data_IF_371604955182
#
_entry.id   IF_371604955182
#
_cell.length_a   1.000
_cell.length_b   1.000
_cell.length_c   1.000
_cell.angle_alpha   90.00
_cell.angle_beta   90.00
_cell.angle_gamma   90.00
#
_symmetry.space_group_name_H-M   'P 1'
#
loop_
_entity.id
_entity.type
_entity.pdbx_description
1 polymer ?
#
# COMPACT_ATOMS: atom_id res chain seq x y z
N UNK A 1 27.04 57.72 -37.13
CA UNK A 1 27.04 56.00 -37.07
C UNK A 1 26.11 55.62 -35.67
N UNK A 2 25.32 54.52 -36.03
CA UNK A 2 24.81 54.50 -35.00
C UNK A 2 24.97 53.93 -33.44
N UNK A 3 24.64 53.96 -32.62
CA UNK A 3 25.29 53.49 -31.23
C UNK A 3 23.88 52.58 -31.05
N UNK A 4 24.05 51.47 -30.93
CA UNK A 4 23.24 50.31 -30.33
C UNK A 4 23.03 50.25 -29.11
N UNK A 5 21.88 50.43 -28.30
CA UNK A 5 21.72 50.33 -27.17
C UNK A 5 21.39 49.13 -26.76
N UNK A 6 22.07 47.96 -26.24
CA UNK A 6 22.04 46.50 -25.51
C UNK A 6 20.64 46.51 -24.39
N UNK A 7 19.69 46.08 -24.76
CA UNK A 7 18.73 45.72 -24.12
C UNK A 7 18.55 44.49 -23.39
N UNK A 8 19.27 44.51 -21.90
CA UNK A 8 19.52 43.04 -21.58
C UNK A 8 17.54 42.57 -20.85
N UNK A 9 17.30 41.22 -21.49
CA UNK A 9 16.60 41.30 -20.73
C UNK A 9 16.54 40.32 -19.72
N UNK A 10 15.98 40.35 -18.19
CA UNK A 10 16.32 39.37 -17.38
C UNK A 10 14.65 38.51 -17.27
N UNK A 11 15.57 37.39 -17.35
CA UNK A 11 14.16 36.23 -17.50
C UNK A 11 14.46 36.31 -16.17
N UNK A 12 13.13 36.21 -15.38
CA UNK A 12 12.96 35.95 -13.92
C UNK A 12 12.25 34.42 -13.97
N UNK A 13 13.12 33.05 -13.89
CA UNK A 13 12.51 31.78 -13.63
C UNK A 13 11.58 31.80 -12.19
N UNK A 14 10.25 32.24 -12.87
CA UNK A 14 9.16 31.59 -11.66
C UNK A 14 9.64 30.15 -11.48
N UNK A 15 10.11 29.68 -10.67
CA UNK A 15 9.98 28.18 -10.53
C UNK A 15 8.56 27.89 -9.49
N UNK A 16 7.31 28.13 -10.55
CA UNK A 16 6.31 27.20 -9.63
C UNK A 16 6.91 26.40 -8.84
N UNK A 17 6.29 26.31 -8.10
CA UNK A 17 6.37 25.05 -6.91
C UNK A 17 5.61 23.89 -8.03
N UNK A 18 6.43 23.40 -7.76
CA UNK A 18 5.78 21.66 -8.27
C UNK A 18 5.35 21.47 -7.08
N UNK A 19 3.66 21.59 -6.39
CA UNK A 19 2.98 20.91 -5.85
C UNK A 19 3.43 19.23 -5.48
N UNK A 20 4.04 19.29 -4.18
CA UNK A 20 4.35 17.98 -4.45
C UNK A 20 3.24 16.82 -4.25
N UNK A 21 3.03 15.78 -5.27
CA UNK A 21 2.05 15.18 -5.52
C UNK A 21 1.94 14.58 -4.14
N UNK A 22 0.88 14.90 -3.08
CA UNK A 22 1.14 14.03 -2.37
C UNK A 22 1.14 11.99 -2.41
N UNK A 23 1.82 11.43 -1.67
CA UNK A 23 1.67 9.84 -2.11
C UNK A 23 0.56 9.32 -1.83
N UNK A 24 0.45 8.58 -2.72
CA UNK A 24 -0.88 7.71 -2.97
C UNK A 24 -1.11 6.39 -2.07
N UNK A 25 -2.13 6.32 -1.18
CA UNK A 25 -1.98 4.93 -0.53
C UNK A 25 -2.01 4.23 -1.80
N UNK A 26 -1.38 2.84 -1.29
CA UNK A 26 -1.27 2.27 -1.97
C UNK A 26 -2.61 0.87 -1.64
N UNK A 27 -3.13 0.34 -2.62
CA UNK A 27 -4.25 -0.03 -2.93
C UNK A 27 -4.13 -1.51 -2.38
N UNK A 28 -3.30 -2.28 -2.66
CA UNK A 28 -2.92 -3.40 -1.84
C UNK A 28 -2.79 -3.45 -0.65
N UNK A 29 -2.46 -2.15 0.09
CA UNK A 29 -2.63 -1.43 1.52
C UNK A 29 -3.96 -1.97 2.01
N UNK A 30 -4.94 -1.27 1.50
CA UNK A 30 -6.45 -1.14 2.49
C UNK A 30 -6.80 -1.98 2.72
N UNK A 31 -7.38 -2.38 3.69
CA UNK A 31 -8.27 -3.10 4.73
C UNK A 31 -9.04 -4.21 3.25
N UNK A 32 -9.57 -5.42 4.02
CA UNK A 32 -10.57 -5.87 2.64
C UNK A 32 -12.10 -5.10 2.72
N UNK A 33 -12.95 -4.65 2.05
CA UNK A 33 -14.09 -4.55 2.02
C UNK A 33 -13.91 -2.25 2.01
N UNK A 34 -12.83 -2.39 2.39
CA UNK A 34 -12.67 -0.69 2.41
C UNK A 34 -12.89 0.09 0.85
N UNK A 35 -13.96 1.33 0.87
CA UNK A 35 -14.23 1.68 -0.31
C UNK A 35 -12.76 2.49 -0.81
N UNK A 36 -13.10 2.69 -2.38
CA UNK A 36 -12.31 3.51 -3.14
C UNK A 36 -12.42 4.92 -2.36
N UNK A 37 -13.53 5.66 -1.89
CA UNK A 37 -13.82 6.87 -1.24
C UNK A 37 -13.55 7.20 0.03
N UNK A 38 -13.46 6.03 0.57
CA UNK A 38 -12.81 5.81 2.15
C UNK A 38 -11.17 6.18 1.86
N UNK A 39 -10.28 5.46 0.70
CA UNK A 39 -9.31 5.36 0.56
C UNK A 39 -8.63 6.57 0.50
N UNK A 40 -9.40 7.25 -0.89
CA UNK A 40 -9.46 8.96 -0.94
C UNK A 40 -9.71 9.99 0.11
N UNK A 41 -10.33 9.60 0.81
CA UNK A 41 -10.60 10.94 1.76
C UNK A 41 -9.29 10.41 2.83
N UNK A 42 -9.00 9.36 3.21
CA UNK A 42 -7.30 8.90 4.58
C UNK A 42 -5.72 9.58 3.27
N UNK A 43 -6.48 9.41 2.09
CA UNK A 43 -5.31 9.70 1.33
C UNK A 43 -5.16 11.24 1.01
N UNK A 44 -5.89 12.22 1.77
CA UNK A 44 -6.02 13.45 1.47
C UNK A 44 -5.85 13.97 2.50
N UNK A 45 -6.38 13.40 4.02
CA UNK A 45 -5.85 13.67 4.89
C UNK A 45 -4.67 13.52 5.50
N UNK A 46 -3.99 12.24 5.29
CA UNK A 46 -2.39 11.82 5.54
C UNK A 46 -1.70 12.19 4.58
N UNK A 47 -1.56 11.98 3.12
CA UNK A 47 -0.88 11.69 2.00
C UNK A 47 0.85 12.59 2.70
N UNK A 48 0.93 13.71 2.87
CA UNK A 48 2.00 14.29 4.11
C UNK A 48 2.90 13.48 4.54
N UNK A 49 2.29 12.98 5.52
CA UNK A 49 3.05 11.99 6.29
C UNK A 49 3.86 10.67 5.69
N UNK A 50 3.41 10.57 4.37
CA UNK A 50 4.35 9.17 3.62
C UNK A 50 5.30 9.87 3.25
N UNK A 51 5.56 11.11 2.62
CA UNK A 51 6.49 11.58 3.03
C UNK A 51 7.52 11.73 3.74
N UNK A 52 7.14 12.43 4.88
CA UNK A 52 7.89 11.94 6.03
C UNK A 52 8.38 10.70 6.02
N UNK A 53 7.63 9.49 5.95
CA UNK A 53 7.60 8.17 6.42
C UNK A 53 9.10 8.02 5.28
N UNK A 54 9.02 8.36 4.02
CA UNK A 54 10.20 7.74 3.15
C UNK A 54 11.26 8.59 3.66
N UNK A 55 11.06 10.09 4.27
CA UNK A 55 12.61 10.42 5.25
C UNK A 55 12.52 10.01 6.19
N UNK A 56 12.60 8.74 6.97
CA UNK A 56 12.68 8.46 7.94
C UNK A 56 11.94 8.24 8.77
N UNK A 57 10.56 8.30 8.94
CA UNK A 57 10.20 8.84 10.40
C UNK A 57 9.61 7.16 10.82
N UNK A 58 10.04 7.25 11.58
CA UNK A 58 9.46 5.77 12.45
C UNK A 58 8.28 5.78 12.31
N UNK A 59 8.09 4.42 12.09
CA UNK A 59 6.29 3.35 12.21
C UNK A 59 5.45 4.25 13.36
N UNK A 60 5.82 4.26 14.77
CA UNK A 60 5.46 4.82 15.64
C UNK A 60 4.99 6.28 16.08
N UNK A 61 5.56 6.85 15.69
CA UNK A 61 5.79 8.90 15.18
C UNK A 61 4.80 9.05 14.01
N UNK A 62 4.79 8.31 12.83
CA UNK A 62 3.66 8.48 11.74
C UNK A 62 2.60 7.75 12.16
N UNK A 63 2.08 6.84 13.10
CA UNK A 63 1.37 6.35 12.81
C UNK A 63 0.83 7.34 13.97
N UNK A 64 0.92 7.97 15.18
CA UNK A 64 0.77 8.83 16.02
C UNK A 64 0.49 10.21 15.17
N UNK A 65 1.22 10.47 14.63
CA UNK A 65 0.68 12.08 13.86
C UNK A 65 -0.46 11.93 12.89
N UNK A 66 -0.59 10.51 12.14
CA UNK A 66 -1.70 10.49 11.01
C UNK A 66 -3.18 10.13 12.10
N UNK A 67 -2.67 9.22 13.27
CA UNK A 67 -4.03 9.38 14.25
C UNK A 67 -4.41 10.84 14.55
N UNK A 68 -3.88 11.45 15.13
CA UNK A 68 -4.07 12.69 15.74
C UNK A 68 -4.88 13.74 14.37
N UNK A 69 -4.58 13.86 13.18
CA UNK A 69 -5.04 14.42 12.16
C UNK A 69 -5.82 14.01 11.46
N UNK A 70 -6.27 12.18 11.85
CA UNK A 70 -7.53 11.56 11.40
C UNK A 70 -8.76 11.88 12.31
N UNK A 71 -8.78 12.08 13.64
CA UNK A 71 -9.48 12.23 14.89
C UNK A 71 -9.58 13.23 14.85
N UNK A 72 -8.64 14.76 14.48
CA UNK A 72 -9.59 15.88 14.55
C UNK A 72 -10.31 16.11 13.15
N UNK A 73 -9.84 15.50 12.06
CA UNK A 73 -10.30 15.36 10.87
C UNK A 73 -12.35 14.94 11.24
N UNK A 74 -12.11 13.73 11.85
CA UNK A 74 -13.49 13.09 12.25
C UNK A 74 -14.17 13.76 13.36
N UNK A 75 -13.38 14.50 14.32
CA UNK A 75 -14.58 15.72 15.02
C UNK A 75 -14.23 17.05 14.60
N UNK A 76 -14.42 17.30 13.59
CA UNK A 76 -14.85 18.49 12.45
C UNK A 76 -15.79 18.19 11.79
N UNK A 77 -15.89 16.98 11.64
CA UNK A 77 -16.89 16.04 10.39
C UNK A 77 -16.23 16.66 9.05
N UNK A 78 -14.86 16.51 8.68
CA UNK A 78 -14.12 16.33 7.49
C UNK A 78 -13.99 14.99 6.65
N UNK A 79 -14.23 14.11 7.44
CA UNK A 79 -14.23 12.32 7.08
C UNK A 79 -15.57 12.11 6.02
N UNK A 80 -16.21 13.23 5.49
CA UNK A 80 -17.20 12.52 4.40
C UNK A 80 -18.12 11.53 5.55
N UNK A 81 -18.40 11.61 6.35
CA UNK A 81 -19.12 10.00 7.02
C UNK A 81 -18.69 9.25 7.44
N UNK A 82 -17.12 8.47 7.41
CA UNK A 82 -16.32 7.60 7.76
C UNK A 82 -16.00 7.84 9.02
N UNK A 83 -15.82 6.81 9.50
CA UNK A 83 -15.82 6.98 11.14
C UNK A 83 -13.97 7.17 11.33
N UNK A 84 -13.44 7.35 12.43
CA UNK A 84 -11.98 7.50 12.89
C UNK A 84 -11.22 6.12 12.47
N UNK A 85 -12.20 5.04 12.83
CA UNK A 85 -11.42 3.78 12.89
C UNK A 85 -10.91 2.79 11.64
N UNK A 86 -11.92 3.59 10.60
CA UNK A 86 -11.94 2.88 9.21
C UNK A 86 -10.67 3.57 8.39
N UNK A 87 -10.64 5.15 8.83
CA UNK A 87 -9.72 5.59 8.18
C UNK A 87 -8.16 5.36 8.45
N UNK A 88 -8.59 4.93 9.95
CA UNK A 88 -7.22 5.24 10.79
C UNK A 88 -6.66 3.66 10.33
N UNK A 89 -7.18 2.29 9.92
CA UNK A 89 -6.85 1.07 9.82
C UNK A 89 -6.64 1.13 8.33
N UNK A 90 -7.10 2.35 7.29
CA UNK A 90 -6.22 2.52 6.16
C UNK A 90 -4.89 3.22 5.89
N UNK A 91 -5.07 4.14 7.21
CA UNK A 91 -3.77 5.28 7.24
C UNK A 91 -2.46 4.17 7.67
N UNK A 92 -2.79 3.20 8.20
CA UNK A 92 -1.72 2.44 9.10
C UNK A 92 -1.20 1.69 8.71
N UNK A 93 -2.30 1.10 7.68
CA UNK A 93 -1.85 -0.05 6.87
C UNK A 93 -0.50 0.86 5.68
N UNK A 94 -1.34 1.84 5.10
CA UNK A 94 -0.44 2.18 3.80
C UNK A 94 1.06 2.93 4.60
N UNK A 95 1.19 3.60 5.78
CA UNK A 95 1.74 3.68 6.63
C UNK A 95 3.22 2.53 6.69
N UNK A 96 2.71 1.55 7.24
CA UNK A 96 3.50 0.45 7.38
C UNK A 96 3.81 -0.34 6.09
N UNK A 97 3.15 -0.50 4.71
CA UNK A 97 3.69 -0.56 3.22
C UNK A 97 4.98 0.01 3.08
N UNK A 98 4.22 1.82 3.27
CA UNK A 98 5.37 2.85 2.88
C UNK A 98 6.38 2.53 3.58
N UNK A 99 6.65 2.51 4.80
CA UNK A 99 7.93 1.71 5.34
C UNK A 99 9.00 0.79 5.16
N UNK A 100 7.84 -0.30 4.51
CA UNK A 100 8.63 -2.12 4.41
C UNK A 100 9.64 -1.33 3.29
N UNK A 101 8.49 -0.82 2.09
CA UNK A 101 8.98 -0.99 0.75
C UNK A 101 10.11 0.55 0.83
N UNK A 102 10.17 1.27 1.65
CA UNK A 102 11.11 2.08 1.88
C UNK A 102 12.60 1.64 2.33
N UNK A 103 12.30 0.73 3.39
CA UNK A 103 13.65 -0.28 4.28
C UNK A 103 14.15 -1.29 3.42
N UNK A 104 12.96 -2.14 2.38
CA UNK A 104 13.73 -3.09 2.02
C UNK A 104 13.41 -2.84 0.07
N UNK A 105 13.89 -1.65 -0.59
CA UNK A 105 13.51 -1.57 -1.92
C UNK A 105 13.48 -2.46 -2.95
N UNK A 106 15.22 -3.23 -2.43
CA UNK A 106 15.33 -4.40 -3.06
C UNK A 106 14.72 -6.06 -3.01
N UNK A 107 14.26 -5.93 -1.91
CA UNK A 107 13.44 -7.41 -1.46
C UNK A 107 11.69 -7.07 -2.72
N UNK A 108 11.34 -5.70 -2.50
CA UNK A 108 10.21 -5.22 -3.41
C UNK A 108 10.51 -5.82 -4.80
N UNK A 109 11.44 -5.40 -5.81
CA UNK A 109 11.92 -5.22 -7.16
C UNK A 109 12.48 -6.47 -7.32
N UNK A 110 12.74 -7.45 -6.18
CA UNK A 110 13.74 -8.61 -6.79
C UNK A 110 12.33 -9.69 -7.05
N UNK A 111 11.77 -9.70 -5.55
CA UNK A 111 10.10 -11.01 -5.40
C UNK A 111 9.23 -10.93 -6.49
N UNK A 112 9.02 -9.81 -7.63
CA UNK A 112 8.01 -9.48 -8.46
C UNK A 112 7.60 -10.57 -9.15
N UNK A 113 8.35 -10.96 -10.28
CA UNK A 113 8.51 -11.90 -11.06
C UNK A 113 8.50 -13.36 -10.39
N UNK A 114 8.88 -13.72 -9.18
CA UNK A 114 8.70 -14.73 -8.42
C UNK A 114 7.74 -15.05 -7.93
N UNK A 115 7.02 -14.08 -7.04
CA UNK A 115 5.71 -13.74 -6.74
C UNK A 115 4.65 -14.37 -7.86
N UNK A 116 4.88 -13.38 -8.91
CA UNK A 116 3.64 -13.91 -10.03
C UNK A 116 4.00 -15.00 -10.53
N UNK A 117 5.27 -16.03 -11.02
CA UNK A 117 5.39 -17.25 -10.93
C UNK A 117 4.56 -18.00 -9.50
N UNK A 118 4.46 -17.93 -8.60
CA UNK A 118 3.96 -18.96 -7.58
C UNK A 118 2.76 -18.58 -7.76
N UNK A 119 1.53 -17.10 -7.81
CA UNK A 119 0.44 -17.29 -7.91
C UNK A 119 -0.03 -17.19 -9.28
N UNK A 120 0.33 -17.31 -10.39
CA UNK A 120 0.11 -16.98 -11.83
C UNK A 120 -1.49 -18.24 -12.25
N UNK A 121 -1.45 -19.37 -11.87
CA UNK A 121 -2.96 -20.48 -11.60
C UNK A 121 -3.72 -19.08 -11.16
N UNK A 122 -3.63 -18.47 -10.62
CA UNK A 122 -4.82 -17.90 -9.22
C UNK A 122 -5.22 -16.56 -9.86
N UNK A 123 -4.21 -15.69 -10.36
CA UNK A 123 -4.46 -14.75 -11.35
C UNK A 123 -5.32 -15.24 -12.75
N UNK A 124 -4.81 -16.28 -13.26
CA UNK A 124 -5.58 -17.10 -14.33
C UNK A 124 -7.17 -16.79 -14.02
N UNK A 125 -7.58 -17.41 -13.03
CA UNK A 125 -9.05 -17.97 -12.68
C UNK A 125 -9.22 -16.47 -12.03
N UNK A 126 -8.91 -15.56 -11.95
CA UNK A 126 -9.52 -14.16 -11.37
C UNK A 126 -9.69 -13.74 -12.53
N UNK A 127 -8.66 -13.33 -13.23
CA UNK A 127 -9.17 -12.91 -14.97
C UNK A 127 -10.00 -13.05 -15.64
N UNK A 128 -10.30 -14.61 -15.67
CA UNK A 128 -11.31 -15.47 -16.17
C UNK A 128 -12.42 -15.23 -15.68
N UNK A 129 -12.40 -14.57 -14.30
CA UNK A 129 -13.58 -14.54 -13.52
C UNK A 129 -14.48 -15.68 -13.28
N UNK A 130 -13.76 -16.83 -12.58
CA UNK A 130 -13.91 -17.86 -12.32
C UNK A 130 -14.16 -17.65 -10.90
N UNK A 131 -13.00 -16.83 -10.08
CA UNK A 131 -12.83 -16.88 -8.58
C UNK A 131 -13.24 -15.41 -8.41
N UNK A 132 -13.97 -14.70 -7.40
CA UNK A 132 -14.15 -13.63 -7.03
C UNK A 132 -12.55 -12.76 -6.12
N UNK A 133 -12.64 -12.18 -5.67
CA UNK A 133 -11.49 -11.16 -4.87
C UNK A 133 -10.91 -11.83 -3.93
N UNK A 134 -11.75 -12.03 -3.31
CA UNK A 134 -11.45 -12.91 -1.81
C UNK A 134 -11.06 -14.23 -1.94
N UNK A 135 -12.03 -14.93 -2.55
CA UNK A 135 -11.36 -16.32 -3.20
C UNK A 135 -9.65 -16.40 -3.81
N UNK A 136 -9.64 -15.37 -4.71
CA UNK A 136 -8.04 -15.09 -5.11
C UNK A 136 -7.46 -14.81 -4.19
N UNK A 137 -7.37 -13.94 -3.32
CA UNK A 137 -6.65 -13.14 -2.12
C UNK A 137 -6.30 -14.53 -0.97
N UNK A 138 -7.15 -15.38 -0.65
CA UNK A 138 -7.22 -16.91 0.41
C UNK A 138 -6.08 -17.50 -0.96
N UNK A 139 -6.11 -17.67 -2.13
CA UNK A 139 -6.02 -18.96 -2.59
C UNK A 139 -4.19 -18.43 -2.88
N UNK A 140 -4.11 -17.08 -2.84
CA UNK A 140 -2.63 -16.36 -3.19
C UNK A 140 -1.80 -16.55 -2.19
N UNK A 141 -2.65 -16.20 -0.83
CA UNK A 141 -1.85 -17.07 0.48
C UNK A 141 -1.15 -18.13 0.86
N UNK A 142 -2.41 -19.20 0.30
CA UNK A 142 -2.27 -20.40 0.09
C UNK A 142 -1.02 -21.11 -0.63
N UNK A 143 -0.83 -20.40 -1.99
CA UNK A 143 0.31 -20.40 -2.75
C UNK A 143 1.50 -20.25 -2.31
N UNK A 144 1.53 -19.00 -1.57
CA UNK A 144 2.74 -18.53 -0.97
C UNK A 144 3.45 -19.55 -0.29
N UNK A 145 2.46 -19.76 0.99
CA UNK A 145 2.74 -20.90 1.94
C UNK A 145 3.01 -22.17 1.26
N UNK A 146 2.21 -22.84 0.54
CA UNK A 146 2.71 -23.83 -0.33
C UNK A 146 4.49 -23.25 -0.76
N UNK A 147 4.75 -22.24 -1.56
CA UNK A 147 5.99 -22.25 -2.09
C UNK A 147 7.36 -22.71 -0.96
N UNK A 148 6.71 -22.64 -0.06
CA UNK A 148 8.01 -22.91 1.05
C UNK A 148 7.90 -24.46 1.56
N UNK A 149 6.09 -24.63 1.89
CA UNK A 149 5.99 -26.19 2.20
C UNK A 149 4.85 -26.81 1.47
N UNK A 150 5.44 -27.73 0.00
CA UNK A 150 4.60 -28.16 -0.77
C UNK A 150 3.26 -28.79 -0.06
N UNK A 151 3.68 -28.70 1.42
CA UNK A 151 2.36 -30.23 1.98
C UNK A 151 1.34 -29.13 2.87
N UNK A 152 1.64 -28.10 3.17
CA UNK A 152 0.65 -26.87 3.77
C UNK A 152 -0.72 -27.10 3.24
N UNK A 153 -1.51 -27.51 4.46
CA UNK A 153 -2.95 -27.43 4.19
C UNK A 153 -3.60 -26.47 5.45
N UNK A 154 -4.18 -25.19 4.67
CA UNK A 154 -5.33 -24.38 5.70
C UNK A 154 -6.04 -25.24 6.59
N UNK A 155 -6.89 -26.25 5.68
CA UNK A 155 -8.38 -26.59 6.42
C UNK A 155 -7.80 -27.50 7.77
N UNK A 156 -6.07 -28.19 7.52
CA UNK A 156 -5.48 -29.16 8.81
C UNK A 156 -4.92 -28.31 9.57
N UNK A 157 -4.55 -27.03 9.10
CA UNK A 157 -3.36 -26.36 10.38
C UNK A 157 -4.54 -25.50 10.66
N UNK A 158 -5.74 -24.83 10.53
CA UNK A 158 -6.61 -23.74 11.38
C UNK A 158 -7.75 -24.52 12.02
N UNK A 159 -7.67 -26.21 11.99
CA UNK A 159 -8.48 -26.69 12.80
C UNK A 159 -7.47 -27.08 14.00
N UNK A 160 -6.42 -26.92 14.30
CA UNK A 160 -5.75 -26.77 15.25
C UNK A 160 -5.58 -25.74 16.05
N UNK A 161 -5.48 -25.45 17.25
CA UNK A 161 -5.18 -24.69 18.79
C UNK A 161 -4.07 -23.77 17.48
N UNK A 162 -3.72 -22.80 17.79
CA UNK A 162 -3.65 -21.90 17.65
C UNK A 162 -2.03 -21.72 18.06
N UNK A 163 -1.79 -22.31 19.20
CA UNK A 163 0.03 -22.68 19.50
C UNK A 163 0.38 -24.02 18.92
N UNK A 164 -0.43 -24.88 18.10
CA UNK A 164 0.04 -26.32 17.25
C UNK A 164 -0.19 -26.14 15.86
N UNK A 165 0.21 -24.67 15.23
CA UNK A 165 -0.29 -24.68 13.85
C UNK A 165 1.21 -24.52 13.41
N UNK A 166 1.07 -25.36 12.31
CA UNK A 166 2.83 -25.23 11.82
C UNK A 166 2.43 -24.47 10.39
N UNK A 167 2.51 -23.01 11.03
CA UNK A 167 2.46 -22.00 9.41
C UNK A 167 3.97 -22.12 8.64
N UNK A 168 4.41 -22.06 7.89
CA UNK A 168 5.39 -21.49 6.98
C UNK A 168 5.62 -20.32 7.31
N UNK A 169 6.86 -20.08 7.77
CA UNK A 169 7.59 -18.63 8.03
C UNK A 169 7.43 -18.08 6.85
N UNK A 170 6.99 -16.82 6.04
CA UNK A 170 6.82 -15.98 5.26
C UNK A 170 6.87 -14.65 5.63
N UNK A 171 7.94 -13.98 4.33
CA UNK A 171 8.04 -12.85 4.68
C UNK A 171 6.53 -12.09 4.22
N UNK A 172 6.16 -11.10 5.19
CA UNK A 172 4.74 -10.28 4.70
C UNK A 172 4.83 -9.76 3.51
N UNK A 173 6.00 -8.81 2.78
CA UNK A 173 6.34 -8.33 1.43
C UNK A 173 5.76 -9.25 0.94
N UNK A 174 6.19 -10.76 0.93
CA UNK A 174 5.35 -11.56 -0.30
C UNK A 174 3.72 -11.40 -0.67
N UNK A 175 2.93 -11.40 0.11
CA UNK A 175 1.65 -11.19 0.38
C UNK A 175 1.33 -9.61 0.16
N UNK A 176 1.70 -8.51 -0.11
CA UNK A 176 1.43 -7.07 -0.74
C UNK A 176 2.22 -7.63 -1.72
N UNK A 177 3.10 -8.42 -2.35
CA UNK A 177 3.48 -7.84 -3.89
C UNK A 177 2.29 -8.45 -4.76
N UNK A 178 2.22 -9.72 -3.55
CA UNK A 178 1.08 -10.69 -4.07
C UNK A 178 -0.65 -10.13 -4.46
N UNK A 179 -0.68 -9.05 -3.61
CA UNK A 179 -2.11 -8.12 -4.02
C UNK A 179 -1.37 -7.50 -4.51
N UNK A 180 -0.81 -6.67 -4.84
CA UNK A 180 -0.80 -5.78 -5.81
C UNK A 180 -1.05 -6.57 -7.02
N UNK A 181 -0.35 -7.25 -8.00
CA UNK A 181 -0.18 -8.75 -8.71
C UNK A 181 -1.75 -8.53 -9.00
N UNK A 182 -2.44 -8.88 -8.26
CA UNK A 182 -3.91 -9.47 -8.41
C UNK A 182 -4.82 -8.36 -8.59
N UNK A 183 -4.43 -6.94 -8.07
CA UNK A 183 -5.12 -6.10 -8.33
C UNK A 183 -4.79 -5.46 -9.47
N UNK A 184 -3.69 -5.39 -10.17
CA UNK A 184 -2.99 -4.71 -11.38
C UNK A 184 -3.56 -5.98 -12.66
N UNK A 185 -4.63 -7.20 -12.91
CA UNK A 185 -4.50 -8.19 -13.43
C UNK A 185 -5.58 -7.57 -14.14
N UNK A 186 -6.50 -7.01 -12.93
CA UNK A 186 -7.62 -6.34 -14.11
C UNK A 186 -7.87 -5.03 -14.38
#
# INVERSE_FOLDING_TARGET
>A
MKTIKAIILIIAAMVLPVSAIAAEVQRESAPCYTSEEAIIVAENLIGSIFIEVQNRLGYADARAKSNAILFEAWLNGQTGGYSYGELADVANNAIRQYRDMYLKPEFYTENIERVKAIISSVIDEYVAERIDYQTAAKNVHIRIYQSVNPSFNPEVEFSKDTCYRDIPAVDSGLFAIARKLILESK
#
